data_IF_377969197492
#
_entry.id   IF_377969197492
#
_cell.length_a   1.000
_cell.length_b   1.000
_cell.length_c   1.000
_cell.angle_alpha   90.00
_cell.angle_beta   90.00
_cell.angle_gamma   90.00
#
_symmetry.space_group_name_H-M   'P 1'
#
loop_
_entity.id
_entity.type
_entity.pdbx_description
1 polymer ?
#
# COMPACT_ATOMS: atom_id res chain seq x y z
N UNK A 1 7.02 -7.46 -15.92
CA UNK A 1 6.63 -7.52 -14.25
C UNK A 1 6.39 -6.25 -13.65
N UNK A 2 4.73 -6.12 -13.17
CA UNK A 2 4.45 -4.42 -12.09
C UNK A 2 5.46 -4.54 -11.10
N UNK A 3 6.24 -3.48 -10.69
CA UNK A 3 5.96 -3.03 -9.52
C UNK A 3 4.66 -2.85 -9.05
N UNK A 4 4.42 -2.07 -7.49
CA UNK A 4 3.87 -1.92 -6.92
C UNK A 4 4.35 -0.75 -5.86
N UNK A 5 3.34 0.53 -5.31
CA UNK A 5 4.00 1.70 -4.87
C UNK A 5 2.41 1.84 -4.55
N UNK A 6 2.27 2.59 -2.67
CA UNK A 6 0.71 2.76 -2.20
C UNK A 6 1.25 3.99 -1.93
N UNK A 7 0.75 5.26 -2.18
CA UNK A 7 0.45 6.17 -1.43
C UNK A 7 -0.25 6.97 -0.52
N UNK A 8 -0.09 6.45 0.86
CA UNK A 8 -1.53 6.58 2.09
C UNK A 8 -1.52 7.86 2.37
N UNK A 9 -2.30 8.73 2.24
CA UNK A 9 -2.21 10.20 2.56
C UNK A 9 -3.91 10.48 3.62
N UNK A 10 -3.66 11.73 4.32
CA UNK A 10 -4.56 11.79 5.40
C UNK A 10 -4.41 11.33 6.98
N UNK A 11 -5.06 10.84 7.83
CA UNK A 11 -5.25 10.76 9.04
C UNK A 11 -5.88 9.02 9.05
N UNK A 12 -5.40 8.04 10.64
CA UNK A 12 -5.92 7.30 10.72
C UNK A 12 -7.75 6.84 9.78
N UNK A 13 -8.41 7.78 10.90
CA UNK A 13 -9.85 8.28 10.75
C UNK A 13 -10.32 8.13 9.17
N UNK A 14 -9.52 8.85 8.50
CA UNK A 14 -9.43 9.47 6.95
C UNK A 14 -8.54 9.66 6.18
N UNK A 15 -8.03 8.42 5.49
CA UNK A 15 -7.42 8.24 4.43
C UNK A 15 -8.03 7.86 3.23
N UNK A 16 -7.19 8.04 2.18
CA UNK A 16 -6.91 8.32 0.79
C UNK A 16 -5.67 6.99 0.58
N UNK A 17 -5.82 6.51 -0.57
CA UNK A 17 -4.88 5.49 -0.79
C UNK A 17 -4.42 5.10 -2.18
N UNK A 18 -3.80 5.92 -2.96
CA UNK A 18 -3.35 5.49 -4.32
C UNK A 18 -2.42 4.67 -4.34
N UNK A 19 -3.29 3.66 -4.91
CA UNK A 19 -2.15 2.40 -6.05
C UNK A 19 -1.93 2.76 -7.19
N UNK A 20 -0.30 2.26 -6.96
CA UNK A 20 0.48 2.59 -8.22
C UNK A 20 1.30 0.98 -8.75
N UNK A 21 1.43 1.36 -10.42
CA UNK A 21 2.61 0.39 -10.88
C UNK A 21 3.75 1.26 -11.24
N UNK A 22 4.56 0.52 -11.79
CA UNK A 22 5.22 0.30 -12.62
C UNK A 22 6.19 -0.34 -13.49
N UNK A 23 6.07 -0.33 -14.87
CA UNK A 23 6.59 -1.51 -15.58
C UNK A 23 7.96 -1.28 -15.81
N UNK A 24 8.78 -0.14 -15.64
CA UNK A 24 10.41 0.29 -15.97
C UNK A 24 11.02 0.98 -14.89
N UNK A 25 10.20 1.15 -13.42
CA UNK A 25 11.23 1.46 -11.96
C UNK A 25 11.11 3.23 -12.47
N UNK A 26 10.85 3.86 -13.53
CA UNK A 26 10.91 5.24 -13.39
C UNK A 26 9.46 5.63 -13.21
N UNK A 27 8.75 5.71 -13.92
CA UNK A 27 7.45 5.77 -13.78
C UNK A 27 6.23 4.84 -12.86
N UNK A 28 5.74 6.06 -12.48
CA UNK A 28 4.60 5.05 -11.84
C UNK A 28 3.24 5.66 -12.58
N UNK A 29 2.21 4.22 -12.81
CA UNK A 29 1.32 4.85 -12.83
C UNK A 29 -0.06 4.77 -11.88
N UNK A 30 -0.79 5.44 -12.14
CA UNK A 30 -1.94 4.68 -11.02
C UNK A 30 -2.64 3.94 -11.17
N UNK A 31 -3.83 2.99 -10.73
CA UNK A 31 -4.23 2.18 -10.58
C UNK A 31 -6.22 2.95 -10.66
N UNK A 32 -6.86 2.65 -11.48
CA UNK A 32 -8.49 3.25 -11.67
C UNK A 32 -9.15 2.40 -10.97
N UNK A 33 -8.99 2.26 -9.61
CA UNK A 33 -9.91 1.72 -8.81
C UNK A 33 -11.06 2.25 -8.38
N UNK A 34 -12.30 2.21 -8.80
CA UNK A 34 -13.93 2.49 -8.39
C UNK A 34 -13.89 1.78 -7.02
N UNK A 35 -14.71 2.92 -6.34
CA UNK A 35 -15.69 2.03 -5.42
C UNK A 35 -14.99 2.75 -4.17
N UNK A 36 -15.80 2.22 -2.84
CA UNK A 36 -14.82 2.60 -1.55
C UNK A 36 -13.02 2.09 -1.15
N UNK A 37 -12.53 2.64 -0.12
CA UNK A 37 -11.23 2.36 0.13
C UNK A 37 -11.25 0.69 0.52
N UNK A 38 -12.03 0.34 1.12
CA UNK A 38 -11.99 -1.54 1.28
C UNK A 38 -12.09 -1.78 -0.37
N UNK A 39 -13.06 -1.59 -0.73
CA UNK A 39 -13.00 -2.10 -2.58
C UNK A 39 -11.80 -2.07 -3.48
N UNK A 40 -11.27 -0.90 -2.95
CA UNK A 40 -9.96 -0.82 -4.08
C UNK A 40 -9.16 -1.59 -3.40
N UNK A 41 -8.90 -1.75 -2.38
CA UNK A 41 -7.93 -2.65 -1.50
C UNK A 41 -7.89 -3.77 -1.87
N UNK A 42 -8.86 -4.65 -1.35
CA UNK A 42 -9.69 -5.94 -1.94
C UNK A 42 -8.92 -6.08 -3.64
N UNK A 43 -9.40 -4.99 -4.55
CA UNK A 43 -8.62 -5.20 -5.93
C UNK A 43 -7.58 -5.32 -6.06
N UNK A 44 -6.48 -4.47 -4.93
CA UNK A 44 -5.20 -4.37 -5.26
C UNK A 44 -4.35 -5.73 -4.03
N UNK A 45 -5.23 -6.18 -3.47
CA UNK A 45 -4.61 -7.54 -2.70
C UNK A 45 -5.06 -8.46 -4.14
N UNK A 46 -5.78 -8.80 -4.77
CA UNK A 46 -6.07 -9.93 -5.83
C UNK A 46 -5.11 -9.81 -6.97
N UNK A 47 -4.78 -8.17 -7.25
CA UNK A 47 -3.25 -7.98 -8.04
C UNK A 47 -2.57 -8.69 -7.66
N UNK A 48 -1.84 -8.20 -6.60
CA UNK A 48 -0.67 -8.57 -5.83
C UNK A 48 -0.53 -10.00 -5.95
N UNK A 49 -2.07 -10.51 -5.69
CA UNK A 49 -1.80 -12.16 -5.43
C UNK A 49 -1.13 -12.98 -6.72
N UNK A 50 -1.55 -12.13 -7.79
CA UNK A 50 -1.73 -12.59 -9.19
C UNK A 50 -0.39 -12.54 -10.19
N UNK A 51 0.68 -11.84 -9.05
CA UNK A 51 1.74 -10.45 -10.01
C UNK A 51 2.77 -12.26 -9.56
N UNK A 52 3.20 -12.78 -10.36
CA UNK A 52 4.58 -13.87 -10.39
C UNK A 52 5.67 -12.90 -9.98
N UNK A 53 5.79 -11.93 -9.93
CA UNK A 53 6.87 -10.86 -9.28
C UNK A 53 7.44 -11.41 -7.85
N UNK A 54 8.85 -11.38 -7.19
CA UNK A 54 8.96 -11.71 -6.02
C UNK A 54 9.12 -9.76 -5.63
N UNK A 55 9.04 -9.30 -6.52
CA UNK A 55 9.15 -7.58 -5.97
C UNK A 55 7.66 -7.79 -4.24
N UNK A 56 8.71 -6.55 -3.69
CA UNK A 56 8.09 -5.77 -2.32
C UNK A 56 6.89 -4.82 -2.84
N UNK A 57 6.32 -4.62 -2.25
CA UNK A 57 5.29 -3.20 -2.53
C UNK A 57 5.91 -2.41 -1.63
N UNK A 58 6.25 -1.18 -2.27
CA UNK A 58 6.73 0.31 -1.92
C UNK A 58 5.70 1.08 -1.22
N UNK A 59 5.66 1.58 -0.15
CA UNK A 59 4.51 2.52 0.96
C UNK A 59 5.38 3.99 1.20
N UNK A 60 4.46 5.00 0.66
CA UNK A 60 4.83 6.46 0.84
C UNK A 60 4.10 6.56 1.86
N UNK A 61 4.06 7.13 2.47
CA UNK A 61 3.29 7.56 3.90
C UNK A 61 3.33 8.70 4.20
N UNK A 62 1.83 9.83 3.77
CA UNK A 62 2.09 10.78 4.06
C UNK A 62 1.28 11.79 4.55
N UNK A 63 0.80 11.03 5.98
CA UNK A 63 -0.54 11.74 7.28
C UNK A 63 -0.14 12.81 7.64
N UNK A 64 -0.90 13.12 8.30
CA UNK A 64 -1.07 14.38 8.85
C UNK A 64 0.53 14.56 10.02
N UNK A 65 0.31 13.39 10.89
CA UNK A 65 1.55 13.36 11.79
C UNK A 65 2.76 12.76 11.61
N UNK A 66 2.77 11.88 10.65
CA UNK A 66 3.67 11.03 9.90
C UNK A 66 4.44 11.25 8.39
N UNK A 67 5.44 11.17 8.34
CA UNK A 67 5.74 11.07 6.73
C UNK A 67 7.05 9.73 7.00
N UNK A 68 6.90 9.06 6.44
CA UNK A 68 7.92 7.61 6.17
C UNK A 68 7.17 6.78 4.73
N UNK A 69 8.61 6.29 4.49
CA UNK A 69 8.75 5.15 3.66
C UNK A 69 8.84 3.84 4.18
N UNK A 70 8.34 2.88 3.55
CA UNK A 70 8.06 1.47 3.47
C UNK A 70 8.05 0.59 2.91
N UNK A 71 8.93 -0.64 3.00
CA UNK A 71 9.03 -1.78 2.34
C UNK A 71 8.38 -3.15 2.91
N UNK A 72 6.94 -3.26 1.82
CA UNK A 72 6.61 -4.79 3.00
C UNK A 72 6.44 -5.84 2.32
N UNK A 73 6.26 -6.88 2.10
CA UNK A 73 6.40 -8.07 1.39
C UNK A 73 4.92 -7.91 0.95
N UNK A 74 5.29 -8.71 -0.01
CA UNK A 74 3.66 -9.11 -0.84
C UNK A 74 2.81 -10.04 -0.21
N UNK A 75 3.91 -10.87 0.06
CA UNK A 75 3.29 -12.23 1.34
C UNK A 75 2.11 -11.51 2.11
N UNK A 76 2.81 -11.02 2.62
CA UNK A 76 2.60 -10.17 3.92
C UNK A 76 0.79 -9.01 3.86
N UNK A 77 1.47 -8.49 3.00
CA UNK A 77 -0.13 -7.48 2.26
C UNK A 77 -1.22 -8.56 2.18
N UNK A 78 -0.62 -9.58 1.19
CA UNK A 78 -1.77 -10.12 0.94
C UNK A 78 -2.50 -11.13 2.02
N UNK A 79 -1.75 -11.41 2.95
CA UNK A 79 -2.78 -11.77 4.66
C UNK A 79 -3.60 -11.02 5.29
N UNK A 80 -3.49 -9.57 4.72
CA UNK A 80 -4.12 -8.85 5.44
C UNK A 80 -5.40 -8.36 4.42
N UNK A 81 -6.67 -8.88 4.83
CA UNK A 81 -8.03 -7.94 3.89
C UNK A 81 -8.48 -7.03 4.13
N UNK A 82 -8.46 -6.49 5.59
CA UNK A 82 -9.18 -5.21 5.76
C UNK A 82 -8.01 -4.08 5.68
N UNK A 83 -8.79 -3.02 4.95
CA UNK A 83 -7.78 -2.04 4.54
C UNK A 83 -7.59 -1.13 5.92
N UNK A 84 -8.46 -1.16 6.70
CA UNK A 84 -8.21 -0.10 8.19
C UNK A 84 -7.56 -1.23 9.19
N UNK A 85 -7.20 -2.53 8.83
CA UNK A 85 -6.03 -3.18 9.54
C UNK A 85 -4.80 -3.07 9.02
N UNK A 86 -4.87 -3.09 7.44
CA UNK A 86 -3.47 -2.73 6.78
C UNK A 86 -3.01 -1.23 7.02
N UNK A 87 -3.90 -0.39 7.65
CA UNK A 87 -3.61 1.40 7.63
C UNK A 87 -2.92 1.15 9.14
N UNK A 88 -3.70 0.22 9.91
CA UNK A 88 -3.10 0.59 11.43
C UNK A 88 -1.66 0.01 12.16
N UNK A 89 -1.18 -0.97 10.73
CA UNK A 89 0.16 -1.71 11.03
C UNK A 89 1.12 -0.54 10.85
N UNK A 90 1.03 0.12 9.40
CA UNK A 90 1.95 0.76 9.08
C UNK A 90 2.60 2.02 10.32
N UNK A 91 2.01 2.60 11.55
CA UNK A 91 2.48 3.47 12.70
C UNK A 91 3.33 2.41 13.08
N UNK A 92 2.90 1.23 13.47
CA UNK A 92 2.94 0.36 14.63
C UNK A 92 5.18 -0.17 14.59
N UNK A 93 5.46 -0.17 13.03
CA UNK A 93 6.76 -0.24 12.59
C UNK A 93 7.42 1.50 13.18
N UNK A 94 7.23 1.87 13.74
CA UNK A 94 7.92 3.48 14.31
C UNK A 94 7.97 3.15 15.86
N UNK A 95 7.49 2.41 16.28
CA UNK A 95 7.77 2.59 17.76
C UNK A 95 8.35 1.13 18.95
N UNK A 96 9.15 0.26 17.89
CA UNK A 96 10.66 -0.35 18.36
C UNK A 96 11.52 -0.07 17.94
N UNK A 97 12.32 1.50 18.65
CA UNK A 97 13.08 1.19 18.75
C UNK A 97 13.61 2.35 20.06
N UNK A 98 13.38 1.36 21.30
CA UNK A 98 14.62 1.69 22.80
C UNK A 98 15.32 1.39 22.19
#
# INVERSE_FOLDING_TARGET
MKMYKLRVRGSLSDFKISYLYSLNYLDFNEFDYQGSEQQKYSCFVKEIKNNIAPQPVYIDIRMSDCHLDRVISRKHISEINDVASFINILPVFVWHKG
#
